data_IF_322300222582
#
_entry.id   IF_322300222582
#
_cell.length_a   1.000
_cell.length_b   1.000
_cell.length_c   1.000
_cell.angle_alpha   90.00
_cell.angle_beta   90.00
_cell.angle_gamma   90.00
#
_symmetry.space_group_name_H-M   'P 1'
#
loop_
_entity.id
_entity.type
_entity.pdbx_description
1 polymer ?
#
# COMPACT_ATOMS: atom_id res chain seq x y z
N UNK A 1 -2.41 12.86 -8.51
CA UNK A 1 -1.03 12.03 -8.88
C UNK A 1 0.09 11.59 -8.44
N UNK A 2 0.74 10.57 -8.88
CA UNK A 2 1.70 9.72 -8.51
C UNK A 2 2.78 9.67 -9.47
N UNK A 3 4.23 9.79 -9.30
CA UNK A 3 5.14 8.94 -10.33
C UNK A 3 5.31 7.57 -9.76
N UNK A 4 5.08 6.83 -10.38
CA UNK A 4 5.72 5.56 -10.84
C UNK A 4 6.85 4.97 -11.76
N UNK A 5 7.96 4.78 -11.19
CA UNK A 5 9.10 4.12 -11.98
C UNK A 5 8.79 2.91 -12.18
N UNK A 6 9.00 2.77 -13.43
CA UNK A 6 8.82 1.23 -14.05
C UNK A 6 7.51 0.89 -14.37
N UNK A 7 6.10 1.49 -14.18
CA UNK A 7 5.12 1.57 -14.59
C UNK A 7 4.69 1.59 -16.40
N UNK A 8 4.35 0.17 -16.78
CA UNK A 8 4.41 0.19 -17.93
C UNK A 8 2.77 0.14 -18.83
N UNK A 9 1.46 0.22 -17.73
CA UNK A 9 0.55 0.41 -18.42
C UNK A 9 0.10 2.02 -19.06
N UNK A 10 -0.88 2.39 -19.40
CA UNK A 10 -1.64 3.49 -20.00
C UNK A 10 -1.73 4.60 -19.12
N UNK A 11 -0.14 5.55 -19.18
CA UNK A 11 -0.36 6.92 -19.31
C UNK A 11 -0.33 7.78 -19.74
N UNK A 12 -0.89 9.20 -19.36
CA UNK A 12 -0.78 10.60 -20.40
C UNK A 12 0.48 11.66 -19.49
N UNK A 13 0.64 11.04 -18.70
CA UNK A 13 1.58 12.17 -18.01
C UNK A 13 2.78 11.85 -17.65
N UNK A 14 3.91 12.75 -17.59
CA UNK A 14 5.21 12.14 -17.50
C UNK A 14 5.67 13.07 -17.11
N UNK A 15 7.10 12.66 -15.89
CA UNK A 15 7.70 13.90 -15.71
C UNK A 15 8.81 14.43 -16.63
N UNK A 16 9.66 15.30 -16.14
CA UNK A 16 10.79 15.65 -17.84
C UNK A 16 11.99 14.75 -17.85
N UNK A 17 11.99 13.86 -16.90
CA UNK A 17 12.78 12.49 -16.65
C UNK A 17 12.31 11.48 -17.60
N UNK A 18 10.85 11.62 -17.85
CA UNK A 18 10.27 10.49 -18.82
C UNK A 18 9.56 9.09 -17.35
N UNK A 19 9.60 9.81 -16.69
CA UNK A 19 8.86 8.99 -15.70
C UNK A 19 7.32 8.94 -15.71
N UNK A 20 6.90 8.06 -15.55
CA UNK A 20 5.00 7.94 -15.77
C UNK A 20 4.78 8.77 -14.52
N UNK A 21 3.80 8.98 -14.55
CA UNK A 21 2.96 9.88 -13.69
C UNK A 21 1.11 9.02 -13.67
N UNK A 22 0.69 8.60 -12.74
CA UNK A 22 -0.67 7.83 -12.94
C UNK A 22 -1.75 9.17 -12.12
N UNK A 23 -2.89 9.29 -12.54
CA UNK A 23 -3.66 9.56 -11.71
C UNK A 23 -4.16 8.50 -10.35
N UNK A 24 -4.37 8.83 -9.57
CA UNK A 24 -4.76 8.32 -8.28
C UNK A 24 -6.53 9.13 -7.76
N UNK A 25 -7.01 7.91 -7.79
CA UNK A 25 -8.58 8.43 -7.28
C UNK A 25 -9.01 8.15 -5.82
N UNK A 26 -9.80 8.80 -4.85
CA UNK A 26 -10.34 8.29 -4.12
C UNK A 26 -11.25 6.85 -4.18
N UNK A 27 -11.12 5.99 -3.67
CA UNK A 27 -12.16 4.71 -3.52
C UNK A 27 -12.72 4.58 -2.07
N UNK A 28 -13.90 4.13 -2.23
CA UNK A 28 -14.88 3.85 -0.99
C UNK A 28 -14.73 2.17 -1.04
N UNK A 29 -14.52 1.99 0.25
CA UNK A 29 -14.56 0.62 0.50
C UNK A 29 -15.98 0.49 1.42
N UNK A 30 -16.60 -0.51 1.34
CA UNK A 30 -17.75 -0.80 1.76
C UNK A 30 -17.99 -1.91 2.66
N UNK A 31 -18.26 -2.25 3.83
CA UNK A 31 -17.95 -4.08 4.56
C UNK A 31 -19.27 -3.72 5.59
N UNK A 32 -19.17 -4.91 6.31
CA UNK A 32 -20.58 -4.68 7.29
C UNK A 32 -19.42 -5.10 8.76
N UNK A 33 -19.82 -4.44 9.55
CA UNK A 33 -19.09 -4.61 10.88
C UNK A 33 -19.45 -5.58 11.98
N UNK A 34 -18.48 -6.35 13.12
CA UNK A 34 -19.40 -7.24 13.65
C UNK A 34 -20.53 -7.36 14.16
N UNK A 35 -21.16 -5.99 14.60
CA UNK A 35 -22.19 -5.50 15.18
C UNK A 35 -23.47 -5.56 13.87
N UNK A 36 -22.78 -5.81 12.85
CA UNK A 36 -24.34 -5.58 11.76
C UNK A 36 -24.13 -4.76 10.87
N UNK A 37 -23.62 -3.43 11.32
CA UNK A 37 -23.36 -2.24 10.93
C UNK A 37 -22.81 -2.28 9.69
N UNK A 38 -23.79 -1.14 8.77
CA UNK A 38 -22.76 -0.84 7.36
C UNK A 38 -21.82 0.27 7.86
N UNK A 39 -20.92 -0.02 7.13
CA UNK A 39 -19.29 1.01 7.24
C UNK A 39 -19.21 1.04 5.71
N UNK A 40 -18.92 2.90 5.79
CA UNK A 40 -17.44 2.63 4.46
C UNK A 40 -16.59 3.85 4.98
N UNK A 41 -15.39 3.87 4.13
CA UNK A 41 -14.37 4.45 3.93
C UNK A 41 -13.94 4.79 2.60
N UNK A 42 -14.43 6.10 2.42
CA UNK A 42 -13.40 6.76 1.14
C UNK A 42 -11.99 7.78 1.62
N UNK A 43 -11.43 6.46 0.49
CA UNK A 43 -9.60 7.18 0.91
C UNK A 43 -8.89 6.80 -0.05
N UNK A 44 -7.99 7.77 -0.87
CA UNK A 44 -6.70 7.62 -2.03
C UNK A 44 -6.42 6.03 -0.79
N UNK A 45 -6.15 5.05 -2.40
CA UNK A 45 -5.54 3.97 -2.46
C UNK A 45 -4.19 4.00 -2.12
N UNK A 46 -3.71 4.76 -1.11
CA UNK A 46 -2.31 5.23 -0.62
C UNK A 46 -1.89 4.91 0.73
N UNK A 47 -0.64 4.16 1.36
CA UNK A 47 -0.14 4.18 2.51
C UNK A 47 1.47 4.59 2.42
N UNK A 48 1.59 4.97 3.65
CA UNK A 48 3.32 5.23 3.71
C UNK A 48 4.43 3.57 4.06
N UNK A 49 5.03 3.28 3.00
CA UNK A 49 5.49 2.52 3.12
C UNK A 49 7.05 1.95 3.50
N UNK A 50 7.46 3.31 4.15
CA UNK A 50 9.10 2.94 4.74
C UNK A 50 9.30 1.70 5.31
N UNK A 51 8.12 1.51 6.65
CA UNK A 51 7.94 0.79 7.37
C UNK A 51 6.32 0.00 7.36
N UNK A 52 6.80 -1.27 7.40
CA UNK A 52 5.49 -1.84 6.82
C UNK A 52 5.76 -3.13 8.08
N UNK A 53 4.69 -3.53 8.41
CA UNK A 53 4.27 -4.63 9.46
C UNK A 53 4.36 -6.18 8.78
N UNK A 54 5.48 -6.98 10.02
CA UNK A 54 5.29 -8.11 9.37
C UNK A 54 4.72 -9.15 8.46
N UNK A 55 2.74 -8.85 8.98
CA UNK A 55 1.86 -9.37 8.22
C UNK A 55 1.71 -8.59 6.95
N UNK A 56 2.06 -6.88 6.73
CA UNK A 56 1.89 -6.61 5.58
C UNK A 56 3.02 -7.01 4.69
N UNK A 57 4.53 -7.66 4.88
CA UNK A 57 4.97 -7.76 4.28
C UNK A 57 4.89 -9.51 3.48
N UNK A 58 4.09 -9.90 3.98
CA UNK A 58 3.75 -11.24 3.69
C UNK A 58 4.02 -11.71 2.39
N UNK A 59 4.77 -12.29 1.30
CA UNK A 59 4.97 -12.39 0.09
C UNK A 59 5.44 -11.16 -0.95
N UNK A 60 6.05 -10.08 -0.14
CA UNK A 60 6.88 -9.35 -0.75
C UNK A 60 8.15 -9.90 -0.86
N UNK A 61 9.02 -9.18 -1.87
CA UNK A 61 10.34 -9.68 -2.25
C UNK A 61 11.26 -8.10 -2.04
N UNK A 62 11.54 -7.96 -0.94
CA UNK A 62 12.37 -6.38 -0.95
C UNK A 62 13.94 -6.64 -1.09
N UNK A 63 14.10 -5.93 -1.72
CA UNK A 63 15.91 -5.90 -2.29
C UNK A 63 16.87 -5.48 -0.84
N UNK A 64 16.39 -4.93 0.03
CA UNK A 64 16.65 -4.55 1.57
C UNK A 64 15.84 -4.14 2.67
N UNK A 65 16.01 -5.17 3.69
CA UNK A 65 15.15 -4.89 5.13
C UNK A 65 15.80 -4.73 6.30
N UNK A 66 15.37 -4.09 7.19
CA UNK A 66 15.96 -4.00 8.27
C UNK A 66 14.42 -4.48 9.39
N UNK A 67 15.16 -5.54 10.27
CA UNK A 67 13.93 -6.11 10.56
C UNK A 67 14.19 -5.52 12.26
N UNK A 68 12.72 -4.77 13.12
CA UNK A 68 12.60 -4.36 14.32
C UNK A 68 11.63 -5.34 14.16
N UNK A 69 12.04 -6.70 15.46
CA UNK A 69 10.96 -7.43 16.05
C UNK A 69 10.62 -6.95 17.61
N UNK A 70 11.10 -5.52 18.22
CA UNK A 70 10.77 -4.97 19.33
C UNK A 70 10.82 -6.33 20.63
N UNK A 71 10.12 -6.27 21.27
CA UNK A 71 10.25 -7.15 22.98
C UNK A 71 9.87 -8.40 22.59
N UNK A 72 8.84 -8.63 21.91
CA UNK A 72 8.07 -9.80 21.78
C UNK A 72 7.35 -9.71 20.35
N UNK A 73 7.28 -10.72 19.81
CA UNK A 73 6.17 -11.51 18.68
C UNK A 73 5.45 -12.39 19.19
N UNK A 74 4.12 -11.94 18.69
CA UNK A 74 2.53 -12.64 19.53
C UNK A 74 1.99 -13.73 18.47
N UNK A 75 3.00 -14.15 17.22
CA UNK A 75 2.51 -15.44 16.41
C UNK A 75 3.89 -16.12 15.87
N UNK A 76 3.53 -17.32 16.40
CA UNK A 76 4.94 -18.20 15.71
C UNK A 76 4.30 -18.54 14.35
N UNK A 77 5.92 -18.25 13.37
CA UNK A 77 5.60 -18.57 11.71
C UNK A 77 4.79 -17.86 11.11
N UNK A 78 4.93 -16.64 10.94
CA UNK A 78 4.33 -15.91 10.30
C UNK A 78 4.93 -16.11 8.39
#
# INVERSE_FOLDING_TARGET
>A
MVAIPGYKGPTLWHKEDGTPIVPIVSFTARWQSKSGKQCLRTQFPLRVAYAVTIHKSQGMTLNKVVVELGDYDFTRGL
#
